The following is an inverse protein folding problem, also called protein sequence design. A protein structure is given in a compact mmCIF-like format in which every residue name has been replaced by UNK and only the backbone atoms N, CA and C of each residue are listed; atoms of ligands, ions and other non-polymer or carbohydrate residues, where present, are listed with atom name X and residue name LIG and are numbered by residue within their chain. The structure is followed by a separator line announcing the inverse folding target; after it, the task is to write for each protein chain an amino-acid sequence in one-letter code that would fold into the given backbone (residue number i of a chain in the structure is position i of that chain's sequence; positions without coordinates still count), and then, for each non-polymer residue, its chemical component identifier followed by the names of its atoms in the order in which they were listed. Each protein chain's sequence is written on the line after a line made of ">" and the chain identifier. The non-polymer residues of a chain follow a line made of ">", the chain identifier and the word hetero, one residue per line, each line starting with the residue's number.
data_IF_554859792632
#
_entry.id   IF_554859792632
#
_cell.length_a   1.000
_cell.length_b   1.000
_cell.length_c   1.000
_cell.angle_alpha   90.00
_cell.angle_beta   90.00
_cell.angle_gamma   90.00
#
_symmetry.space_group_name_H-M   'P 1'
#
loop_
_entity.id
_entity.type
_entity.pdbx_description
1 polymer ?
#
# COMPACT_ATOMS: atom_id res chain seq x y z
N UNK A 1 14.35 -35.25 26.50
CA UNK A 1 13.79 -33.36 26.70
C UNK A 1 15.05 -32.74 25.44
N UNK A 2 16.17 -33.37 25.56
CA UNK A 2 17.32 -32.75 24.22
C UNK A 2 16.43 -33.23 22.98
N UNK A 3 16.27 -34.35 22.81
CA UNK A 3 15.51 -34.67 21.45
C UNK A 3 14.21 -33.22 20.81
N UNK A 4 13.16 -33.09 21.51
CA UNK A 4 12.14 -32.32 21.18
C UNK A 4 13.01 -30.66 21.28
N UNK A 5 14.09 -30.32 21.95
CA UNK A 5 14.77 -29.14 21.66
C UNK A 5 15.50 -29.10 20.42
N UNK A 6 16.32 -30.13 19.89
CA UNK A 6 16.89 -29.95 18.43
C UNK A 6 15.78 -30.02 17.47
N UNK A 7 14.63 -30.78 17.71
CA UNK A 7 13.40 -30.45 16.75
C UNK A 7 13.46 -28.86 16.72
N UNK A 8 12.96 -28.87 18.17
CA UNK A 8 12.72 -27.17 18.31
C UNK A 8 13.97 -26.12 17.78
N UNK A 9 14.68 -26.56 17.64
CA UNK A 9 15.71 -25.23 17.52
C UNK A 9 15.45 -25.60 15.99
N UNK A 10 16.05 -26.76 15.58
CA UNK A 10 16.22 -26.66 14.12
C UNK A 10 14.50 -26.01 13.04
N UNK A 11 13.78 -26.07 13.74
CA UNK A 11 12.49 -25.65 13.13
C UNK A 11 12.73 -23.89 13.03
N UNK A 12 12.81 -23.41 14.56
CA UNK A 12 13.46 -21.83 14.67
C UNK A 12 14.05 -21.18 13.76
N UNK A 13 15.59 -22.00 13.62
CA UNK A 13 16.46 -21.67 12.88
C UNK A 13 16.68 -21.94 11.49
N UNK A 14 15.23 -22.27 10.78
CA UNK A 14 15.19 -22.55 9.44
C UNK A 14 13.44 -21.79 9.11
N UNK A 15 13.07 -21.05 10.14
CA UNK A 15 12.24 -20.20 10.18
C UNK A 15 12.58 -18.83 9.92
N UNK A 16 12.11 -17.83 8.57
CA UNK A 16 12.79 -16.79 8.21
C UNK A 16 12.58 -15.63 9.48
N UNK A 17 11.47 -15.77 10.23
CA UNK A 17 11.10 -14.61 11.29
C UNK A 17 9.37 -15.03 11.27
N UNK A 18 8.69 -15.74 10.64
CA UNK A 18 7.01 -16.16 10.78
C UNK A 18 6.09 -16.51 11.76
N UNK A 19 6.89 -16.63 13.14
CA UNK A 19 6.38 -17.38 14.55
C UNK A 19 6.03 -16.12 14.92
N UNK A 20 4.40 -15.71 14.77
CA UNK A 20 3.55 -15.11 15.38
C UNK A 20 2.16 -15.52 15.53
N UNK A 21 2.09 -16.76 16.29
CA UNK A 21 0.41 -16.91 15.55
C UNK A 21 -0.65 -16.75 16.07
N UNK A 22 -0.35 -15.50 16.34
CA UNK A 22 -2.02 -14.48 16.68
C UNK A 22 -1.50 -12.80 15.91
N UNK A 23 -0.78 -12.91 15.01
CA UNK A 23 -0.82 -11.58 14.10
C UNK A 23 -1.69 -11.73 12.78
N UNK A 24 -3.02 -11.07 12.36
CA UNK A 24 -3.12 -11.27 11.25
C UNK A 24 -2.54 -10.03 10.00
N UNK A 25 -2.10 -9.64 10.92
CA UNK A 25 -0.98 -8.08 9.99
C UNK A 25 0.27 -8.95 9.42
N UNK A 26 0.88 -9.63 9.20
CA UNK A 26 2.13 -9.55 8.44
C UNK A 26 2.89 -8.36 8.51
N UNK A 27 3.54 -7.88 9.78
CA UNK A 27 4.44 -7.05 9.61
C UNK A 27 5.75 -7.56 9.59
N UNK A 28 6.54 -6.85 9.20
CA UNK A 28 7.46 -7.72 8.78
C UNK A 28 8.53 -9.00 8.12
N UNK A 29 7.43 -9.90 8.28
CA UNK A 29 7.84 -11.02 7.01
C UNK A 29 7.00 -11.51 5.88
N UNK A 30 7.68 -11.54 5.24
CA UNK A 30 7.28 -12.30 3.88
C UNK A 30 8.64 -13.33 3.68
N UNK A 31 9.31 -13.14 4.21
CA UNK A 31 10.97 -14.20 4.52
C UNK A 31 11.52 -13.45 3.41
N UNK A 32 11.92 -12.23 3.56
CA UNK A 32 12.61 -10.97 2.29
C UNK A 32 12.05 -10.93 0.98
N UNK A 33 10.85 -11.56 0.78
CA UNK A 33 9.73 -11.28 -0.09
C UNK A 33 9.24 -9.55 -0.03
N UNK A 34 9.28 -9.16 -1.58
CA UNK A 34 8.36 -7.74 -1.12
C UNK A 34 7.20 -7.21 -0.88
N UNK A 35 6.84 -6.50 -0.36
CA UNK A 35 5.17 -6.56 0.34
C UNK A 35 4.97 -5.06 0.07
N UNK A 36 3.43 -5.10 -0.42
CA UNK A 36 2.94 -3.76 -0.97
C UNK A 36 1.76 -3.24 0.08
N UNK A 37 1.74 -2.19 0.48
CA UNK A 37 0.78 -1.19 1.36
C UNK A 37 0.17 -0.22 0.62
N UNK A 38 -1.34 0.07 0.50
CA UNK A 38 -1.87 1.43 0.12
C UNK A 38 -1.57 2.53 1.26
N UNK A 39 -1.12 3.55 0.95
CA UNK A 39 -1.04 4.82 2.30
C UNK A 39 -1.91 5.78 0.82
N UNK A 40 -3.03 6.42 1.64
CA UNK A 40 -3.80 7.58 1.51
C UNK A 40 -3.63 9.08 1.76
N UNK A 41 -3.70 10.01 0.95
CA UNK A 41 -3.38 11.14 1.33
C UNK A 41 -3.87 12.04 1.05
N UNK A 42 -4.68 13.04 1.50
CA UNK A 42 -5.28 13.94 0.66
C UNK A 42 -4.37 15.09 0.23
N UNK A 43 -4.89 15.36 -0.43
CA UNK A 43 -3.83 16.64 -1.07
C UNK A 43 -4.47 18.26 -1.54
N UNK A 44 -4.08 19.47 -1.26
CA UNK A 44 -4.78 20.46 -1.33
C UNK A 44 -5.06 20.63 -3.04
N UNK A 45 -6.14 20.97 -3.95
CA UNK A 45 -6.09 21.24 -4.89
C UNK A 45 -5.19 21.93 -5.62
N UNK A 46 -4.60 22.84 -5.53
CA UNK A 46 -3.65 23.70 -5.83
C UNK A 46 -2.44 22.85 -5.92
N UNK A 47 -1.77 21.72 -5.29
CA UNK A 47 -1.08 20.77 -5.76
C UNK A 47 -1.57 19.15 -6.52
N UNK A 48 -2.57 19.62 -6.82
CA UNK A 48 -3.31 18.09 -7.64
C UNK A 48 -2.66 18.34 -9.36
N UNK A 49 -2.37 19.58 -9.91
CA UNK A 49 -1.67 19.48 -11.01
C UNK A 49 -0.32 19.26 -11.06
N UNK A 50 0.44 19.15 -9.85
CA UNK A 50 2.00 19.08 -10.17
C UNK A 50 2.51 17.46 -9.15
N UNK A 51 1.44 16.42 -8.99
CA UNK A 51 1.80 15.28 -9.00
C UNK A 51 2.88 14.68 -9.99
N UNK A 52 4.22 14.56 -9.38
CA UNK A 52 5.42 13.95 -10.52
C UNK A 52 4.59 12.37 -9.95
N UNK A 53 4.94 11.59 -10.93
CA UNK A 53 4.37 10.30 -10.80
C UNK A 53 5.53 8.79 -10.38
N UNK A 54 6.45 9.39 -10.01
CA UNK A 54 7.93 8.75 -10.08
C UNK A 54 7.53 8.77 -8.74
N UNK A 55 8.55 7.44 -8.31
CA UNK A 55 8.56 6.63 -6.97
C UNK A 55 9.67 7.87 -6.51
N UNK A 56 9.43 8.07 -4.65
CA UNK A 56 9.34 8.53 -4.12
C UNK A 56 10.39 7.80 -2.23
N UNK A 57 10.67 8.83 -1.33
CA UNK A 57 10.86 8.25 -0.18
C UNK A 57 9.81 9.17 0.55
N UNK A 58 9.42 9.02 1.61
CA UNK A 58 9.02 8.70 2.88
C UNK A 58 8.41 10.25 3.34
N UNK A 59 10.06 11.03 3.36
CA UNK A 59 9.86 12.17 3.87
C UNK A 59 9.25 13.25 2.82
N UNK A 60 9.19 12.75 1.34
CA UNK A 60 9.08 13.33 0.24
C UNK A 60 7.40 13.08 -0.53
N UNK A 61 7.05 12.53 -0.04
CA UNK A 61 5.19 12.25 -0.17
C UNK A 61 4.29 13.27 0.09
N UNK A 62 3.52 13.90 -0.91
CA UNK A 62 3.07 14.66 -1.02
C UNK A 62 1.90 14.93 0.02
N UNK A 63 1.02 15.98 -0.07
CA UNK A 63 -0.10 15.97 1.00
C UNK A 63 0.20 16.14 2.48
N UNK A 64 -1.28 15.08 3.46
CA UNK A 64 -1.43 15.20 4.31
C UNK A 64 -1.99 13.71 4.56
N UNK A 65 -1.80 12.88 5.64
CA UNK A 65 -1.84 11.59 6.26
C UNK A 65 -3.93 11.72 6.28
N UNK A 66 -4.25 10.85 5.16
CA UNK A 66 -5.85 10.38 4.87
C UNK A 66 -6.12 9.58 5.90
N UNK A 67 -7.09 9.16 7.07
CA UNK A 67 -7.00 8.20 8.10
C UNK A 67 -8.09 7.49 7.49
N UNK A 68 -8.07 6.15 6.42
CA UNK A 68 -8.92 5.10 5.84
C UNK A 68 -10.54 4.96 7.26
N UNK A 69 -9.83 4.54 8.15
CA UNK A 69 -9.94 3.41 9.50
C UNK A 69 -11.88 4.07 9.90
N UNK A 70 -11.70 6.11 9.87
CA UNK A 70 -12.99 6.62 10.65
C UNK A 70 -13.77 6.39 9.60
N UNK A 71 -13.61 6.51 8.23
CA UNK A 71 -14.85 6.88 6.92
C UNK A 71 -15.49 5.68 6.88
N UNK A 72 -15.36 4.49 7.72
CA UNK A 72 -16.22 3.21 7.60
C UNK A 72 -15.62 2.88 5.95
N UNK A 73 -14.55 2.77 5.46
CA UNK A 73 -13.60 2.29 4.31
C UNK A 73 -12.73 1.01 4.95
N UNK A 74 -13.33 0.14 4.33
CA UNK A 74 -12.12 -1.33 4.45
C UNK A 74 -10.77 -1.22 4.14
N UNK A 75 -9.62 -1.25 4.68
CA UNK A 75 -8.59 -1.22 4.58
C UNK A 75 -7.84 -2.08 3.78
N UNK A 76 -8.44 -3.72 4.26
CA UNK A 76 -8.40 -4.42 2.92
C UNK A 76 -8.29 -3.85 1.37
N UNK A 77 -9.73 -3.62 1.26
CA UNK A 77 -10.34 -3.18 0.21
C UNK A 77 -9.53 -2.40 -0.89
N UNK A 78 -8.59 -1.00 -0.26
CA UNK A 78 -7.99 -0.49 -0.44
C UNK A 78 -6.56 -0.82 -0.96
N UNK A 79 -5.90 -1.57 0.12
CA UNK A 79 -5.11 -2.40 -0.08
C UNK A 79 -5.02 -3.48 -1.62
N UNK A 80 -6.17 -4.57 -1.85
CA UNK A 80 -6.06 -4.74 -3.15
C UNK A 80 -6.24 -4.20 -4.09
N UNK A 81 -6.88 -2.83 -3.80
CA UNK A 81 -6.95 -1.72 -5.65
C UNK A 81 -5.43 -2.11 -5.71
N UNK A 82 -4.70 -1.64 -4.82
CA UNK A 82 -3.29 -1.07 -5.24
C UNK A 82 -2.09 -2.35 -5.19
N UNK A 83 -2.54 -3.46 -4.62
CA UNK A 83 -1.49 -4.78 -5.11
C UNK A 83 -2.05 -5.57 -5.58
N UNK A 84 -3.13 -5.70 -6.36
CA UNK A 84 -3.98 -6.71 -6.96
C UNK A 84 -4.60 -6.50 -8.40
N UNK A 85 -4.21 -5.15 -8.58
CA UNK A 85 -4.67 -4.76 -9.88
C UNK A 85 -3.68 -4.65 -10.59
N UNK A 86 -3.94 -5.09 -12.03
CA UNK A 86 -2.92 -5.29 -13.19
C UNK A 86 -3.62 -4.77 -14.23
N UNK A 87 -5.34 -5.02 -14.25
CA UNK A 87 -5.77 -4.44 -15.46
C UNK A 87 -7.06 -3.32 -14.56
N UNK A 88 -7.06 -2.42 -14.93
CA UNK A 88 -7.77 -0.57 -14.66
C UNK A 88 -8.99 -1.02 -15.79
N UNK A 89 -10.08 -1.65 -15.96
CA UNK A 89 -11.40 -1.36 -16.87
C UNK A 89 -12.01 -0.37 -15.93
N UNK A 90 -12.88 0.31 -16.89
CA UNK A 90 -13.69 1.60 -16.57
C UNK A 90 -14.93 1.15 -15.38
N UNK A 91 -15.46 0.11 -15.26
CA UNK A 91 -15.98 -0.86 -14.01
C UNK A 91 -14.67 -1.20 -12.54
N UNK A 92 -13.68 -0.99 -12.62
CA UNK A 92 -12.87 -0.84 -11.08
C UNK A 92 -12.47 0.15 -10.97
N UNK A 93 -12.60 1.27 -12.02
CA UNK A 93 -12.49 2.96 -11.43
C UNK A 93 -13.26 3.07 -10.83
N UNK A 94 -14.76 2.74 -11.24
CA UNK A 94 -16.15 3.36 -10.76
C UNK A 94 -16.09 2.13 -9.30
N UNK A 95 -15.75 1.49 -9.08
CA UNK A 95 -15.54 0.65 -7.74
C UNK A 95 -14.78 1.23 -6.84
N UNK A 96 -14.05 1.92 -7.33
CA UNK A 96 -12.98 2.22 -6.40
C UNK A 96 -13.51 3.53 -6.27
N UNK A 97 -13.89 4.04 -6.92
CA UNK A 97 -14.83 5.92 -6.91
C UNK A 97 -15.71 5.59 -5.69
N UNK A 98 -16.79 4.56 -5.90
CA UNK A 98 -17.83 4.63 -5.17
C UNK A 98 -17.42 3.80 -3.71
N UNK A 99 -15.92 3.33 -3.24
CA UNK A 99 -15.61 3.53 -1.92
C UNK A 99 -15.03 4.43 -1.53
N UNK A 100 -15.06 5.63 -2.19
CA UNK A 100 -14.27 6.80 -1.40
C UNK A 100 -15.55 8.10 -1.69
N UNK A 101 -16.94 7.64 -2.39
CA UNK A 101 -17.74 8.54 -2.58
C UNK A 101 -17.64 9.71 -1.97
N UNK A 102 -18.10 9.36 -0.50
CA UNK A 102 -18.48 10.67 0.78
C UNK A 102 -17.19 10.92 0.82
N UNK A 103 -16.09 10.70 0.57
CA UNK A 103 -14.91 11.53 0.97
C UNK A 103 -14.30 12.37 -0.23
N UNK A 104 -15.05 12.05 -1.67
CA UNK A 104 -14.43 12.78 -2.83
C UNK A 104 -15.07 13.91 -2.94
N UNK A 105 -16.07 14.28 -2.34
CA UNK A 105 -16.78 15.39 -2.72
C UNK A 105 -16.63 16.59 -2.11
N UNK A 106 -15.60 17.28 -2.15
CA UNK A 106 -14.68 18.31 -1.20
C UNK A 106 -13.07 18.22 -1.14
N UNK A 107 -12.70 16.79 -1.64
CA UNK A 107 -11.07 16.38 -1.42
C UNK A 107 -10.86 16.09 -2.65
N UNK A 108 -9.57 16.20 -3.16
CA UNK A 108 -8.64 15.33 -3.69
C UNK A 108 -7.26 14.10 -3.12
N UNK A 109 -7.79 13.21 -3.18
CA UNK A 109 -7.03 12.07 -2.54
C UNK A 109 -6.28 11.28 -3.31
N UNK A 110 -4.44 11.63 -3.10
CA UNK A 110 -3.79 10.60 -3.93
C UNK A 110 -3.33 9.46 -2.75
N UNK A 111 -3.48 8.30 -4.19
CA UNK A 111 -2.94 6.96 -3.17
C UNK A 111 -1.59 6.11 -3.73
N UNK A 112 -1.33 6.16 -2.80
CA UNK A 112 0.42 5.57 -2.75
C UNK A 112 0.48 3.87 -2.66
N UNK A 113 0.82 3.34 -3.52
CA UNK A 113 1.43 1.95 -3.82
C UNK A 113 3.37 2.17 -3.23
N UNK A 114 3.14 1.57 -1.54
CA UNK A 114 4.06 1.44 -1.20
C UNK A 114 4.78 0.19 -1.01
N UNK A 115 5.82 -0.41 -1.41
CA UNK A 115 6.45 -1.64 -2.07
C UNK A 115 7.93 -1.40 -0.76
N UNK A 116 7.85 -2.32 0.17
CA UNK A 116 8.90 -2.48 1.08
C UNK A 116 9.89 -3.67 0.42
N UNK A 117 11.29 -3.81 0.23
CA UNK A 117 11.94 -4.78 -0.22
C UNK A 117 12.83 -5.22 0.33
N UNK A 118 13.69 -6.35 0.66
CA UNK A 118 15.11 -6.21 1.29
C UNK A 118 15.83 -6.59 -0.13
N UNK A 119 16.82 -5.19 0.20
CA UNK A 119 18.00 -5.27 -0.78
C UNK A 119 18.86 -6.77 -0.86
N UNK A 120 20.06 -7.09 -1.65
CA UNK A 120 21.56 -7.49 -1.48
C UNK A 120 21.96 -7.33 0.07
N UNK A 121 22.08 -6.13 0.57
CA UNK A 121 22.92 -5.87 1.30
C UNK A 121 22.04 -5.87 2.50
N UNK A 122 21.44 -6.54 2.46
CA UNK A 122 20.11 -6.84 3.59
C UNK A 122 19.99 -5.60 4.56
N UNK A 123 19.98 -4.44 3.21
CA UNK A 123 19.22 -3.50 4.19
C UNK A 123 17.73 -3.13 3.45
N UNK A 124 16.89 -2.84 3.87
CA UNK A 124 15.29 -2.62 3.89
C UNK A 124 15.11 -1.10 3.02
N UNK A 125 14.55 -1.38 2.01
CA UNK A 125 14.16 -0.22 1.02
C UNK A 125 12.54 0.09 1.69
N UNK A 126 11.91 0.95 1.50
CA UNK A 126 10.79 1.51 1.21
C UNK A 126 10.62 2.82 0.05
N UNK A 127 9.66 2.41 -0.61
CA UNK A 127 9.57 3.01 -2.21
C UNK A 127 8.10 3.12 -1.98
N UNK A 128 7.50 4.87 -2.07
CA UNK A 128 6.20 5.19 -2.15
C UNK A 128 6.14 5.92 -3.78
N UNK A 129 5.04 5.29 -4.04
CA UNK A 129 4.87 5.09 -5.66
C UNK A 129 3.63 6.14 -5.86
N UNK A 130 3.03 7.41 -6.05
CA UNK A 130 2.16 7.67 -7.00
C UNK A 130 1.06 6.72 -7.65
N UNK A 131 -0.19 5.98 -6.97
CA UNK A 131 -0.46 5.11 -7.63
C UNK A 131 -1.90 5.76 -8.59
N UNK A 132 -2.68 6.32 -7.54
CA UNK A 132 -4.22 6.56 -8.14
C UNK A 132 -4.45 8.15 -7.32
N UNK A 133 -4.86 9.23 -8.76
CA UNK A 133 -5.45 10.40 -7.84
C UNK A 133 -6.81 10.57 -7.97
N UNK A 134 -7.78 10.71 -7.24
CA UNK A 134 -9.12 10.79 -7.34
C UNK A 134 -9.50 12.15 -6.68
N UNK A 135 -9.90 12.86 -7.62
CA UNK A 135 -11.00 14.30 -7.52
C UNK A 135 -12.26 14.08 -7.24
N UNK A 136 -12.56 15.24 -7.11
CA UNK A 136 -14.26 15.14 -7.39
C UNK A 136 -15.07 14.33 -8.76
N UNK A 137 -14.12 15.07 -9.68
CA UNK A 137 -14.80 14.67 -10.99
C UNK A 137 -14.01 13.49 -11.80
N UNK A 138 -13.18 12.92 -11.39
CA UNK A 138 -12.21 12.26 -12.27
C UNK A 138 -11.29 11.11 -11.08
N UNK A 139 -10.31 10.25 -12.43
CA UNK A 139 -9.81 9.68 -11.25
C UNK A 139 -8.70 9.16 -12.77
N UNK A 140 -7.54 9.42 -12.04
CA UNK A 140 -6.25 9.64 -12.79
C UNK A 140 -5.16 8.22 -12.43
N UNK A 141 -4.62 8.00 -12.82
CA UNK A 141 -4.44 6.60 -12.58
C UNK A 141 -2.63 6.75 -12.97
N UNK A 142 -1.75 5.72 -12.40
CA UNK A 142 -0.25 5.42 -12.78
C UNK A 142 -0.05 5.41 -14.30
N UNK A 143 0.64 6.30 -15.16
CA UNK A 143 0.81 6.01 -16.41
C UNK A 143 0.91 4.60 -16.67
N UNK A 144 1.46 3.47 -16.49
CA UNK A 144 1.79 2.15 -16.69
C UNK A 144 0.75 1.32 -16.39
N UNK A 145 -0.67 1.86 -15.86
CA UNK A 145 -1.85 1.29 -15.64
C UNK A 145 -3.08 1.61 -15.99
N UNK A 146 -2.69 2.89 -16.63
CA UNK A 146 -3.58 3.78 -17.69
C UNK A 146 -3.58 2.71 -18.17
N UNK A 147 -5.37 2.39 -18.93
CA UNK A 147 -5.80 2.26 -20.35
C UNK A 147 -5.75 2.96 -21.43
#
# INVERSE_FOLDING_TARGET
>A
MLGTFLVYAVLVSTNLGEFWPFSIYPMFSQAGNPWVRAVVREIPDADAGVVSWEPTSRDMILGRPFAVGPTGINQNDVANFVSKSREWTPRRTEALRRLFHTNLTDRTLLIYRVTGELGDNRSISVRYEPYILMTPDTTILHPEVSP
#
